data_IF_432380459880
#
_entry.id   IF_432380459880
#
_cell.length_a   1.000
_cell.length_b   1.000
_cell.length_c   1.000
_cell.angle_alpha   90.00
_cell.angle_beta   90.00
_cell.angle_gamma   90.00
#
_symmetry.space_group_name_H-M   'P 1'
#
loop_
_entity.id
_entity.type
_entity.pdbx_description
1 polymer ?
#
# COMPACT_ATOMS: atom_id res chain seq x y z
N UNK A 1 6.40 4.45 -11.53
CA UNK A 1 5.69 2.90 -11.79
C UNK A 1 4.75 3.07 -10.54
N UNK A 2 4.01 2.41 -10.92
CA UNK A 2 1.90 2.16 -10.78
C UNK A 2 1.98 1.01 -10.35
N UNK A 3 1.87 1.06 -8.75
CA UNK A 3 1.43 -0.74 -8.43
C UNK A 3 0.17 -0.86 -7.72
N UNK A 4 -0.26 0.59 -6.97
CA UNK A 4 -2.15 0.31 -7.24
C UNK A 4 -2.40 2.08 -7.05
N UNK A 5 -1.73 2.75 -6.79
CA UNK A 5 -1.73 4.32 -6.38
C UNK A 5 -1.15 5.32 -7.43
N UNK A 6 -2.02 6.36 -8.39
CA UNK A 6 -1.37 7.30 -8.80
C UNK A 6 -0.55 8.44 -8.44
N UNK A 7 -0.28 8.37 -6.98
CA UNK A 7 0.87 9.02 -6.53
C UNK A 7 2.17 7.64 -6.42
N UNK A 8 3.32 8.63 -6.98
CA UNK A 8 4.24 7.68 -7.00
C UNK A 8 4.99 7.50 -5.73
N UNK A 9 4.77 8.30 -4.36
CA UNK A 9 4.93 8.28 -3.21
C UNK A 9 4.10 7.07 -2.45
N UNK A 10 2.76 7.64 -2.25
CA UNK A 10 1.98 6.27 -2.51
C UNK A 10 1.91 5.02 -2.50
N UNK A 11 2.19 4.54 -3.65
CA UNK A 11 2.73 3.43 -4.25
C UNK A 11 3.92 2.79 -3.65
N UNK A 12 4.92 3.47 -3.67
CA UNK A 12 6.18 3.31 -2.76
C UNK A 12 5.95 2.62 -1.39
N UNK A 13 5.32 3.75 -0.76
CA UNK A 13 4.81 3.24 0.84
C UNK A 13 3.82 2.00 0.82
N UNK A 14 3.44 1.61 0.18
CA UNK A 14 2.19 1.15 0.13
C UNK A 14 3.25 -0.60 -0.27
N UNK A 15 4.25 -0.59 -1.60
CA UNK A 15 5.42 -1.67 -1.47
C UNK A 15 6.30 -1.75 -0.35
N UNK A 16 6.80 -0.61 0.29
CA UNK A 16 7.34 -0.66 1.53
C UNK A 16 6.67 -1.50 2.86
N UNK A 17 5.10 -1.20 3.26
CA UNK A 17 4.37 -2.06 3.97
C UNK A 17 4.58 -4.12 3.30
N UNK A 18 4.19 -4.05 2.32
CA UNK A 18 4.02 -5.14 1.72
C UNK A 18 5.50 -6.14 1.78
N UNK A 19 6.44 -5.44 1.85
CA UNK A 19 7.82 -6.17 2.23
C UNK A 19 7.97 -6.20 3.60
N UNK A 20 7.11 -5.70 4.63
CA UNK A 20 7.28 -6.27 5.52
C UNK A 20 6.19 -7.30 6.61
N UNK A 21 5.84 -8.09 5.38
CA UNK A 21 5.19 -9.44 5.81
C UNK A 21 5.89 -10.34 6.22
N UNK A 22 7.64 -10.48 6.36
CA UNK A 22 8.46 -11.49 6.86
C UNK A 22 9.41 -10.81 7.81
N UNK A 23 8.43 -9.63 8.50
CA UNK A 23 9.07 -9.12 9.74
C UNK A 23 7.89 -8.47 10.74
N UNK A 24 7.11 -9.78 10.63
CA UNK A 24 6.09 -9.12 11.63
C UNK A 24 4.80 -7.95 11.39
N UNK A 25 5.03 -7.65 9.99
CA UNK A 25 4.13 -6.99 9.65
C UNK A 25 3.16 -7.11 9.43
N UNK A 26 1.89 -6.70 8.10
CA UNK A 26 0.85 -6.86 7.64
C UNK A 26 0.71 -7.89 7.05
N UNK A 27 0.37 -8.88 6.30
CA UNK A 27 -0.30 -10.26 5.42
C UNK A 27 -0.07 -8.75 4.01
N UNK A 28 0.75 -9.68 3.14
CA UNK A 28 0.31 -8.43 1.60
C UNK A 28 -1.18 -8.62 1.51
N UNK A 29 -1.77 -9.42 1.28
CA UNK A 29 -3.43 -9.69 1.24
C UNK A 29 -3.78 -8.57 1.86
N UNK A 30 -3.57 -8.17 3.01
CA UNK A 30 -4.34 -6.97 4.19
C UNK A 30 -3.68 -6.04 3.62
N UNK A 31 -2.54 -5.64 3.42
CA UNK A 31 -1.86 -4.17 2.62
C UNK A 31 -2.95 -4.05 1.71
N UNK A 32 -3.25 -5.45 0.47
CA UNK A 32 -3.47 -4.20 -0.72
C UNK A 32 -4.99 -4.52 -0.10
N UNK A 33 -5.60 -5.67 0.44
CA UNK A 33 -7.07 -4.93 0.52
C UNK A 33 -7.71 -3.70 1.21
N UNK A 34 -6.49 -3.42 2.08
CA UNK A 34 -6.49 -2.37 2.39
C UNK A 34 -6.25 -1.23 1.66
N UNK A 35 -5.44 -0.87 1.29
CA UNK A 35 -5.32 -0.10 -0.12
C UNK A 35 -5.81 0.14 -0.91
N UNK A 36 -6.79 -1.11 -1.75
CA UNK A 36 -7.80 -1.31 -2.60
C UNK A 36 -9.52 -0.05 -1.94
N UNK A 37 -9.31 0.60 -0.44
CA UNK A 37 -10.61 1.24 0.37
C UNK A 37 -10.21 1.94 0.39
N UNK A 38 -8.71 2.55 -0.16
CA UNK A 38 -8.09 3.74 -0.12
C UNK A 38 -8.72 4.61 -1.58
N UNK A 39 -9.66 6.07 -1.27
CA UNK A 39 -9.47 6.84 -2.45
C UNK A 39 -8.49 7.99 -2.60
N UNK A 40 -8.24 7.62 -3.79
CA UNK A 40 -6.80 8.88 -4.61
C UNK A 40 -7.59 9.68 -4.14
N UNK A 41 -6.61 10.87 -3.50
CA UNK A 41 -6.67 11.96 -2.92
C UNK A 41 -7.22 12.43 -1.93
N UNK A 42 -7.99 10.92 -0.98
CA UNK A 42 -8.25 11.75 0.13
C UNK A 42 -7.43 10.80 1.06
N UNK A 43 -6.59 11.53 1.38
CA UNK A 43 -5.64 11.44 2.06
C UNK A 43 -5.54 12.18 3.42
N UNK A 44 -6.33 12.80 4.10
CA UNK A 44 -6.71 13.47 5.25
C UNK A 44 -7.93 12.68 6.02
#
# INVERSE_FOLDING_TARGET
MKLHFQGQAFSFELLRAVTYTGYQGAEIGEALATASKIKEGDFY
#
